data_IF_797968394801
#
_entry.id   IF_797968394801
#
_cell.length_a   1.000
_cell.length_b   1.000
_cell.length_c   1.000
_cell.angle_alpha   90.00
_cell.angle_beta   90.00
_cell.angle_gamma   90.00
#
_symmetry.space_group_name_H-M   'P 1'
#
loop_
_entity.id
_entity.type
_entity.pdbx_description
1 polymer ?
#
# COMPACT_ATOMS: atom_id res chain seq x y z
N UNK A 1 -32.42 -23.03 -59.98
CA UNK A 1 -31.39 -23.76 -58.69
C UNK A 1 -30.37 -22.95 -58.57
N UNK A 2 -29.90 -22.52 -57.79
CA UNK A 2 -28.59 -22.17 -57.67
C UNK A 2 -27.41 -22.83 -58.26
N UNK A 3 -26.76 -22.21 -58.82
CA UNK A 3 -25.52 -23.13 -58.98
C UNK A 3 -24.40 -23.66 -58.20
N UNK A 4 -23.76 -24.21 -57.49
CA UNK A 4 -22.60 -24.39 -56.67
C UNK A 4 -21.53 -23.11 -56.75
N UNK A 5 -21.55 -22.24 -57.53
CA UNK A 5 -20.34 -21.43 -57.26
C UNK A 5 -21.02 -20.23 -56.82
N UNK A 6 -22.20 -19.82 -56.89
CA UNK A 6 -23.00 -18.87 -55.83
C UNK A 6 -23.28 -19.39 -54.68
N UNK A 7 -23.03 -20.24 -54.00
CA UNK A 7 -23.19 -21.10 -53.25
C UNK A 7 -21.56 -21.20 -52.27
N UNK A 8 -20.82 -21.19 -52.93
CA UNK A 8 -18.82 -21.05 -52.49
C UNK A 8 -18.97 -19.43 -52.58
N UNK A 9 -19.47 -18.58 -53.27
CA UNK A 9 -19.31 -17.20 -52.92
C UNK A 9 -19.97 -16.78 -51.65
N UNK A 10 -21.39 -17.41 -51.45
CA UNK A 10 -21.92 -16.85 -49.87
C UNK A 10 -21.73 -17.26 -49.35
N UNK A 11 -20.99 -18.44 -49.36
CA UNK A 11 -20.43 -19.05 -48.06
C UNK A 11 -18.97 -18.38 -47.70
N UNK A 12 -17.92 -17.95 -48.76
CA UNK A 12 -16.80 -17.14 -48.52
C UNK A 12 -17.06 -15.99 -47.67
N UNK A 13 -18.06 -15.39 -48.65
CA UNK A 13 -18.48 -13.68 -47.53
C UNK A 13 -19.01 -14.04 -46.19
N UNK A 14 -19.76 -14.79 -46.21
CA UNK A 14 -20.11 -15.27 -44.71
C UNK A 14 -19.18 -15.03 -43.81
N UNK A 15 -17.94 -16.32 -44.43
CA UNK A 15 -17.11 -16.46 -43.54
C UNK A 15 -16.00 -15.24 -43.12
N UNK A 16 -15.87 -14.63 -44.13
CA UNK A 16 -15.21 -13.07 -43.98
C UNK A 16 -15.52 -12.45 -43.21
N UNK A 17 -16.93 -12.10 -42.80
CA UNK A 17 -17.74 -11.14 -41.81
C UNK A 17 -17.83 -11.69 -40.71
N UNK A 18 -17.32 -13.18 -40.43
CA UNK A 18 -17.35 -13.90 -39.05
C UNK A 18 -16.10 -13.47 -38.29
N UNK A 19 -15.14 -13.31 -39.28
CA UNK A 19 -13.80 -12.85 -38.48
C UNK A 19 -12.88 -11.86 -38.09
N UNK A 20 -14.16 -10.24 -38.94
CA UNK A 20 -13.81 -9.40 -38.57
C UNK A 20 -14.37 -8.79 -36.92
N UNK A 21 -15.06 -9.45 -36.30
CA UNK A 21 -16.10 -9.30 -35.10
C UNK A 21 -16.25 -10.24 -33.71
N UNK A 22 -14.53 -10.59 -33.43
CA UNK A 22 -14.26 -10.60 -32.54
C UNK A 22 -14.17 -9.61 -31.74
N UNK A 23 -14.71 -9.24 -30.28
CA UNK A 23 -13.90 -8.24 -29.92
C UNK A 23 -12.68 -8.67 -29.17
N UNK A 24 -11.76 -7.76 -29.41
CA UNK A 24 -10.29 -7.76 -29.30
C UNK A 24 -10.88 -8.07 -27.16
N UNK A 25 -9.52 -9.12 -26.94
CA UNK A 25 -9.00 -9.11 -25.44
C UNK A 25 -8.96 -7.69 -24.89
N UNK A 26 -10.05 -7.16 -24.05
CA UNK A 26 -9.81 -5.79 -23.70
C UNK A 26 -8.27 -6.34 -23.06
N UNK A 27 -7.34 -4.94 -22.87
CA UNK A 27 -6.19 -5.04 -22.32
C UNK A 27 -6.26 -3.95 -20.99
N UNK A 28 -5.17 -3.81 -20.16
CA UNK A 28 -5.27 -3.38 -18.74
C UNK A 28 -5.85 -1.77 -19.01
N UNK A 29 -4.73 -1.39 -20.07
CA UNK A 29 -4.91 -0.21 -20.76
C UNK A 29 -6.62 0.76 -20.86
N UNK A 30 -7.25 -0.28 -22.01
CA UNK A 30 -8.46 -0.99 -21.97
C UNK A 30 -9.69 -0.13 -20.81
N UNK A 31 -9.12 -0.65 -19.66
CA UNK A 31 -9.98 -0.97 -18.31
C UNK A 31 -9.73 0.30 -17.61
N UNK A 32 -8.38 1.00 -17.55
CA UNK A 32 -7.97 1.97 -16.86
C UNK A 32 -8.90 3.18 -17.68
N UNK A 33 -8.57 3.29 -19.22
CA UNK A 33 -9.41 4.25 -19.73
C UNK A 33 -10.99 4.42 -19.46
N UNK A 34 -11.78 3.46 -19.28
CA UNK A 34 -13.17 3.09 -19.13
C UNK A 34 -13.36 3.73 -17.24
N UNK A 35 -12.59 3.30 -16.73
CA UNK A 35 -12.31 3.43 -15.19
C UNK A 35 -12.24 4.96 -15.08
N UNK A 36 -11.29 5.81 -16.35
CA UNK A 36 -11.01 7.11 -15.70
C UNK A 36 -12.06 8.17 -15.52
N UNK A 37 -12.99 8.00 -15.60
CA UNK A 37 -14.48 9.18 -15.52
C UNK A 37 -14.53 8.83 -13.74
N UNK A 38 -14.84 7.85 -13.28
CA UNK A 38 -15.14 7.35 -12.25
C UNK A 38 -13.75 7.64 -10.89
N UNK A 39 -12.41 7.57 -11.23
CA UNK A 39 -11.28 7.86 -10.66
C UNK A 39 -11.33 9.09 -10.62
N UNK A 40 -12.06 9.88 -11.97
CA UNK A 40 -11.52 11.84 -11.75
C UNK A 40 -12.69 11.94 -10.92
N UNK A 41 -13.54 11.32 -10.51
CA UNK A 41 -14.70 12.19 -9.62
C UNK A 41 -13.83 11.49 -7.92
N UNK A 42 -13.47 10.73 -8.29
CA UNK A 42 -12.67 10.38 -6.41
C UNK A 42 -11.62 11.11 -6.54
N UNK A 43 -10.83 11.91 -7.22
CA UNK A 43 -9.49 12.38 -7.02
C UNK A 43 -9.57 13.85 -6.34
N UNK A 44 -8.99 13.86 -5.64
CA UNK A 44 -8.80 15.51 -4.76
C UNK A 44 -8.39 16.49 -5.78
N UNK A 45 -9.18 17.36 -5.56
CA UNK A 45 -8.80 18.87 -7.10
C UNK A 45 -7.80 19.44 -7.64
N UNK A 46 -6.50 18.94 -6.59
CA UNK A 46 -5.20 19.14 -7.12
C UNK A 46 -4.18 17.98 -7.72
N UNK A 47 -4.99 17.03 -8.04
CA UNK A 47 -4.60 16.14 -9.00
C UNK A 47 -5.18 15.57 -10.02
N UNK A 48 -3.96 14.92 -11.00
CA UNK A 48 -3.79 14.76 -12.58
C UNK A 48 -4.27 13.39 -12.44
N UNK A 49 -5.66 12.92 -13.28
CA UNK A 49 -5.73 11.28 -13.48
C UNK A 49 -4.69 11.16 -14.92
N UNK A 50 -4.53 11.55 -15.86
CA UNK A 50 -4.00 11.39 -16.71
C UNK A 50 -2.03 11.07 -15.87
N UNK A 51 -1.86 11.97 -15.02
CA UNK A 51 -0.86 11.42 -14.02
C UNK A 51 -0.73 10.39 -13.62
N UNK A 52 -1.82 10.14 -12.62
CA UNK A 52 -2.01 8.88 -11.68
C UNK A 52 -1.85 7.63 -12.82
N UNK A 53 -2.92 7.99 -13.92
CA UNK A 53 -3.22 6.47 -14.87
C UNK A 53 -1.61 6.34 -15.56
N UNK A 54 -0.47 7.01 -15.44
CA UNK A 54 0.63 6.73 -16.26
C UNK A 54 1.52 6.62 -15.15
N UNK A 55 1.68 6.97 -14.01
CA UNK A 55 2.02 6.30 -13.08
C UNK A 55 1.86 5.10 -12.59
N UNK A 56 0.44 4.73 -12.48
CA UNK A 56 0.30 3.01 -12.13
C UNK A 56 0.36 2.39 -13.53
N UNK A 57 0.59 2.63 -14.72
CA UNK A 57 0.74 1.87 -15.98
C UNK A 57 2.15 1.85 -15.65
N UNK A 58 2.93 2.56 -15.60
CA UNK A 58 4.68 2.92 -15.30
C UNK A 58 4.69 1.50 -14.29
N UNK A 59 4.49 1.53 -13.14
CA UNK A 59 4.15 0.41 -12.05
C UNK A 59 3.76 -1.00 -12.11
N UNK A 60 2.80 -0.94 -13.27
CA UNK A 60 2.59 -2.40 -13.80
C UNK A 60 3.26 -3.03 -14.68
N UNK A 61 4.44 -1.81 -15.37
CA UNK A 61 5.16 -2.22 -16.37
C UNK A 61 6.09 -2.86 -15.74
N UNK A 62 7.06 -2.34 -14.36
CA UNK A 62 7.90 -2.24 -13.82
C UNK A 62 8.02 -3.38 -12.81
N UNK A 63 6.84 -4.03 -12.89
CA UNK A 63 6.18 -5.17 -11.45
C UNK A 63 5.44 -6.27 -12.54
N UNK A 64 6.08 -7.10 -13.08
CA UNK A 64 5.50 -7.88 -14.03
C UNK A 64 4.52 -8.95 -13.74
N UNK A 65 4.43 -9.25 -12.31
CA UNK A 65 4.00 -10.26 -11.95
C UNK A 65 2.46 -9.74 -11.58
N UNK A 66 2.02 -8.26 -11.76
CA UNK A 66 0.36 -6.79 -11.42
C UNK A 66 0.18 -7.69 -12.97
N UNK A 67 0.96 -7.87 -14.29
CA UNK A 67 0.50 -8.48 -15.29
C UNK A 67 -0.62 -9.56 -15.28
N UNK A 68 0.03 -10.76 -14.53
CA UNK A 68 -0.91 -12.19 -14.31
C UNK A 68 -1.73 -11.70 -13.18
N UNK A 69 -1.84 -10.41 -12.28
CA UNK A 69 -3.13 -10.85 -11.35
C UNK A 69 -4.34 -10.30 -11.64
N UNK A 70 -4.96 -10.47 -10.77
CA UNK A 70 -6.62 -10.58 -11.87
C UNK A 70 -7.09 -8.80 -11.57
N UNK A 71 -7.33 -8.64 -12.79
CA UNK A 71 -7.78 -7.49 -13.43
C UNK A 71 -8.79 -6.74 -12.06
N UNK A 72 -9.59 -7.23 -11.98
CA UNK A 72 -10.64 -6.50 -10.83
C UNK A 72 -10.15 -5.76 -9.18
N UNK A 73 -8.68 -6.70 -9.29
CA UNK A 73 -7.95 -6.36 -7.81
C UNK A 73 -7.36 -5.38 -8.42
N UNK A 74 -6.69 -5.26 -9.78
CA UNK A 74 -5.43 -4.00 -10.21
C UNK A 74 -6.44 -2.96 -10.15
N UNK A 75 -7.37 -2.94 -10.63
CA UNK A 75 -8.16 -1.67 -10.51
C UNK A 75 -8.91 -1.27 -9.42
N UNK A 76 -9.32 -2.21 -9.12
CA UNK A 76 -9.55 -1.88 -7.55
C UNK A 76 -8.80 -1.06 -6.13
N UNK A 77 -7.01 -1.84 -6.65
CA UNK A 77 -6.59 -0.78 -5.78
C UNK A 77 -6.00 -0.11 -6.14
N UNK A 78 -5.71 0.42 -7.77
CA UNK A 78 -5.51 1.78 -8.60
C UNK A 78 -7.04 2.98 -7.77
N UNK A 79 -7.73 2.70 -7.58
CA UNK A 79 -9.11 3.15 -7.43
C UNK A 79 -9.28 3.82 -6.07
N UNK A 80 -8.52 2.88 -4.98
CA UNK A 80 -8.09 3.02 -3.79
C UNK A 80 -7.04 4.13 -3.72
N UNK A 81 -5.87 4.18 -4.33
CA UNK A 81 -5.03 5.31 -4.83
C UNK A 81 -5.88 6.62 -5.07
N UNK A 82 -6.55 6.61 -6.32
CA UNK A 82 -7.26 7.35 -6.86
C UNK A 82 -8.17 8.52 -5.41
N UNK A 83 -8.53 7.34 -4.58
CA UNK A 83 -9.61 8.47 -3.75
C UNK A 83 -8.69 8.78 -2.69
N UNK A 84 -7.65 8.03 -2.51
CA UNK A 84 -6.86 8.98 -1.09
C UNK A 84 -5.49 9.83 -2.28
N UNK A 85 -5.81 10.10 -3.17
CA UNK A 85 -4.86 10.68 -4.00
C UNK A 85 -3.53 10.63 -3.50
N UNK A 86 -3.22 9.38 -3.48
CA UNK A 86 -1.97 8.86 -3.54
C UNK A 86 -1.45 8.43 -4.97
N UNK A 87 0.06 8.35 -5.19
CA UNK A 87 0.65 8.10 -5.89
C UNK A 87 1.16 6.57 -6.01
N UNK A 88 1.05 5.70 -7.16
CA UNK A 88 2.09 4.38 -6.73
C UNK A 88 3.29 5.08 -7.54
N UNK A 89 4.46 3.68 -7.27
CA UNK A 89 5.75 4.11 -7.37
C UNK A 89 6.91 4.62 -6.83
N UNK A 90 8.02 5.03 -7.41
CA UNK A 90 9.08 5.41 -6.33
C UNK A 90 8.92 6.36 -5.48
N UNK A 91 8.21 7.17 -5.48
CA UNK A 91 7.73 8.56 -4.70
C UNK A 91 7.40 7.48 -3.19
N UNK A 92 7.22 6.25 -3.23
CA UNK A 92 6.62 5.77 -1.45
C UNK A 92 5.80 6.61 -1.19
N UNK A 93 4.55 6.89 -1.54
CA UNK A 93 3.03 7.22 -1.06
C UNK A 93 2.34 6.08 -1.30
N UNK A 94 2.32 5.18 -1.96
CA UNK A 94 1.78 3.68 -1.95
C UNK A 94 2.20 2.44 -3.05
N UNK A 95 2.07 1.54 -2.74
CA UNK A 95 2.57 0.38 -3.61
C UNK A 95 1.12 -0.27 -4.07
N UNK A 96 1.21 -1.06 -5.25
CA UNK A 96 0.18 -1.91 -5.79
C UNK A 96 1.09 -3.53 -5.54
N UNK A 97 0.75 -4.43 -4.75
CA UNK A 97 1.64 -5.42 -4.70
C UNK A 97 0.81 -6.70 -5.10
N UNK A 98 1.54 -7.52 -5.99
CA UNK A 98 0.41 -8.92 -6.21
C UNK A 98 0.72 -9.65 -4.80
N UNK A 99 -0.23 -10.55 -4.37
CA UNK A 99 -0.32 -11.68 -3.37
C UNK A 99 -1.31 -12.89 -4.07
N UNK A 100 -0.88 -14.23 -3.80
CA UNK A 100 -1.46 -15.03 -4.13
C UNK A 100 -2.44 -15.41 -2.99
N UNK A 101 -3.93 -15.35 -3.27
CA UNK A 101 -4.61 -15.60 -2.76
C UNK A 101 -5.06 -17.34 -2.96
N UNK A 102 -4.47 -18.21 -1.73
CA UNK A 102 -4.56 -19.62 -1.82
C UNK A 102 -6.48 -20.26 -1.68
N UNK A 103 -7.13 -19.20 -1.21
CA UNK A 103 -8.59 -19.42 -1.03
C UNK A 103 -9.04 -19.31 -2.02
N UNK A 104 -8.93 -18.52 -3.26
CA UNK A 104 -9.10 -18.28 -4.37
C UNK A 104 -8.93 -19.18 -5.11
N UNK A 105 -7.25 -19.13 -5.63
CA UNK A 105 -6.38 -19.78 -6.48
C UNK A 105 -6.29 -18.83 -7.50
N UNK A 106 -6.06 -17.67 -7.41
CA UNK A 106 -5.88 -16.52 -8.02
C UNK A 106 -4.75 -15.52 -7.67
N UNK A 107 -3.84 -14.74 -8.16
CA UNK A 107 -3.15 -13.47 -7.58
C UNK A 107 -3.76 -12.59 -7.46
N UNK A 108 -4.07 -12.01 -6.55
CA UNK A 108 -4.91 -10.47 -6.53
C UNK A 108 -4.16 -9.48 -6.10
N UNK A 109 -4.07 -8.19 -6.48
CA UNK A 109 -3.44 -7.10 -5.91
C UNK A 109 -3.65 -6.36 -5.39
N UNK A 110 -3.05 -6.28 -4.04
CA UNK A 110 -3.08 -5.24 -2.51
C UNK A 110 -2.87 -3.99 -2.63
N UNK A 111 -3.46 -2.81 -2.50
CA UNK A 111 -3.28 -1.82 -2.20
C UNK A 111 -2.19 -1.31 -0.32
N UNK A 112 -1.37 -0.80 -0.71
CA UNK A 112 -0.48 -0.38 0.19
C UNK A 112 0.13 0.90 0.69
N UNK A 113 -0.70 1.57 1.62
CA UNK A 113 -0.01 3.24 2.02
C UNK A 113 1.45 2.57 2.21
N UNK A 114 2.12 3.64 1.35
CA UNK A 114 3.08 3.87 1.48
C UNK A 114 3.22 5.05 3.30
N UNK A 115 4.92 4.56 4.07
CA UNK A 115 5.28 5.83 4.76
C UNK A 115 4.83 6.87 4.65
N UNK A 116 5.50 7.61 3.68
CA UNK A 116 5.33 9.32 2.99
C UNK A 116 3.97 9.10 2.36
N UNK A 117 3.26 8.57 1.82
CA UNK A 117 1.76 8.53 1.67
C UNK A 117 1.09 8.96 2.96
N UNK A 118 1.34 8.09 4.03
CA UNK A 118 0.93 8.35 5.61
C UNK A 118 1.23 9.88 5.80
N UNK A 119 2.34 10.13 6.18
CA UNK A 119 2.69 11.32 6.44
C UNK A 119 1.59 12.81 5.88
N UNK A 120 1.68 12.17 4.52
CA UNK A 120 1.35 13.37 3.73
C UNK A 120 -0.48 13.65 4.28
N UNK A 121 -1.16 12.20 4.21
CA UNK A 121 -2.47 12.04 4.55
C UNK A 121 -2.67 12.55 5.64
N UNK A 122 -1.87 12.63 6.89
CA UNK A 122 -2.00 13.46 8.69
C UNK A 122 -1.79 15.09 8.61
N UNK A 123 -0.90 15.38 7.47
CA UNK A 123 -0.83 16.79 7.25
C UNK A 123 -2.29 17.44 6.87
N UNK A 124 -2.20 16.73 5.47
CA UNK A 124 -3.84 16.94 5.16
C UNK A 124 -4.86 16.97 5.78
N UNK A 125 -5.07 16.29 7.13
CA UNK A 125 -5.81 16.86 7.81
C UNK A 125 -6.22 18.29 8.57
N UNK A 126 -5.07 19.17 8.39
CA UNK A 126 -5.11 20.45 8.97
C UNK A 126 -4.50 20.41 10.28
N UNK A 127 -4.69 18.85 11.00
CA UNK A 127 -4.14 19.12 12.48
C UNK A 127 -2.80 18.85 13.26
N UNK A 128 -2.27 18.22 11.45
CA UNK A 128 -0.96 17.54 12.16
C UNK A 128 0.03 18.94 11.87
N UNK A 129 1.09 19.55 12.28
CA UNK A 129 2.15 19.76 12.56
C UNK A 129 3.03 19.59 11.48
N UNK A 130 3.64 18.52 12.07
CA UNK A 130 4.71 17.76 11.88
C UNK A 130 4.83 16.23 12.03
N UNK A 131 5.35 15.50 11.29
CA UNK A 131 5.34 14.07 11.87
C UNK A 131 7.35 13.47 11.52
N UNK A 132 7.65 12.76 12.50
CA UNK A 132 9.02 12.55 12.48
C UNK A 132 9.33 11.37 13.09
N UNK A 133 10.33 10.35 12.69
CA UNK A 133 10.32 9.13 13.39
C UNK A 133 12.37 9.26 13.68
N UNK A 134 12.84 8.46 14.62
CA UNK A 134 13.94 8.39 14.88
C UNK A 134 14.49 7.34 15.42
N UNK A 135 15.29 6.42 15.20
CA UNK A 135 16.13 5.09 15.70
C UNK A 135 17.01 6.09 16.83
N UNK A 136 16.86 4.94 17.51
CA UNK A 136 17.62 4.64 19.08
C UNK A 136 18.54 3.72 18.99
N UNK A 137 19.78 3.96 19.69
CA UNK A 137 20.88 3.17 19.82
C UNK A 137 21.68 3.54 20.98
N UNK A 138 22.49 2.53 21.46
CA UNK A 138 22.45 2.00 22.79
C UNK A 138 23.74 3.36 23.50
N UNK A 139 24.68 4.05 22.50
CA UNK A 139 25.24 4.98 22.83
C UNK A 139 24.18 6.22 22.64
N UNK A 140 22.86 6.48 22.55
CA UNK A 140 22.16 7.59 22.56
C UNK A 140 21.75 8.34 24.68
N UNK A 141 21.68 9.26 24.44
CA UNK A 141 21.35 9.72 25.57
C UNK A 141 19.45 9.41 25.08
N UNK A 142 18.83 8.64 25.54
CA UNK A 142 17.26 7.91 25.81
C UNK A 142 17.07 8.04 26.87
N UNK A 143 15.23 9.11 27.30
CA UNK A 143 14.85 8.79 27.98
C UNK A 143 13.33 9.05 27.85
N UNK A 144 12.29 8.48 28.25
CA UNK A 144 10.53 8.53 28.22
C UNK A 144 10.32 7.57 29.20
N UNK A 145 8.82 8.68 29.46
CA UNK A 145 7.76 8.16 30.05
C UNK A 145 6.38 8.44 29.85
N UNK A 146 5.91 7.71 29.80
CA UNK A 146 4.30 7.58 29.32
C UNK A 146 2.97 7.97 30.56
N UNK A 147 3.78 8.28 31.48
CA UNK A 147 2.95 8.82 33.06
C UNK A 147 1.69 9.80 31.96
N UNK A 148 0.68 10.71 33.05
CA UNK A 148 -0.06 11.71 32.54
C UNK A 148 0.29 12.63 31.74
N UNK A 149 2.03 12.93 32.62
CA UNK A 149 2.25 13.64 31.49
C UNK A 149 3.48 13.20 30.55
N UNK A 150 3.35 12.49 29.67
CA UNK A 150 4.40 11.90 28.67
C UNK A 150 5.62 12.63 28.29
N UNK A 151 6.73 12.50 28.48
CA UNK A 151 8.17 12.76 28.05
C UNK A 151 8.93 12.43 26.81
N UNK A 152 9.25 12.45 26.51
CA UNK A 152 10.33 11.70 25.31
C UNK A 152 11.89 12.75 25.34
N UNK A 153 12.78 12.34 25.90
CA UNK A 153 14.34 12.69 25.59
C UNK A 153 15.06 12.01 24.81
N UNK A 154 16.05 12.67 23.59
CA UNK A 154 16.50 11.64 22.58
C UNK A 154 17.83 13.01 22.53
N UNK A 155 19.09 12.46 22.58
CA UNK A 155 20.10 13.23 22.43
C UNK A 155 21.12 12.45 21.56
N UNK A 156 21.28 11.71 20.33
CA UNK A 156 21.67 11.38 19.62
C UNK A 156 23.50 11.30 19.87
N UNK A 157 24.38 10.20 19.88
CA UNK A 157 25.41 10.85 20.25
C UNK A 157 26.01 11.47 18.75
N UNK A 158 27.24 11.97 19.36
CA UNK A 158 28.31 12.76 18.08
C UNK A 158 29.09 11.44 17.76
N UNK A 159 29.46 11.11 18.47
CA UNK A 159 30.23 9.81 17.81
C UNK A 159 30.06 9.19 16.90
N UNK A 160 31.10 8.59 15.97
CA UNK A 160 30.86 7.58 14.71
C UNK A 160 29.99 6.22 14.91
N UNK A 161 30.40 5.42 16.67
CA UNK A 161 30.06 4.54 16.89
C UNK A 161 28.73 4.69 17.62
N UNK A 162 27.46 4.61 17.07
CA UNK A 162 26.28 4.58 17.78
C UNK A 162 25.80 3.17 18.78
N UNK A 163 26.69 2.46 18.25
CA UNK A 163 26.39 1.07 19.17
C UNK A 163 25.04 0.48 18.78
N UNK A 164 24.73 -0.46 19.71
CA UNK A 164 23.73 -1.38 19.27
C UNK A 164 21.60 -0.82 19.31
N UNK A 165 21.35 -1.22 17.95
CA UNK A 165 20.05 -0.75 17.84
C UNK A 165 19.31 -1.20 19.07
N UNK A 166 18.53 0.04 19.83
CA UNK A 166 17.70 -0.32 21.13
C UNK A 166 16.19 -0.38 20.58
N UNK A 167 16.08 0.86 19.52
CA UNK A 167 14.39 0.71 18.97
C UNK A 167 14.15 1.87 18.30
N UNK A 168 13.13 1.87 18.14
CA UNK A 168 12.61 3.23 17.13
C UNK A 168 11.45 3.99 17.93
N UNK A 169 11.05 5.64 17.82
CA UNK A 169 10.18 6.22 17.84
C UNK A 169 9.74 7.25 17.09
N UNK A 170 8.60 7.52 17.00
CA UNK A 170 7.56 8.36 15.91
C UNK A 170 6.94 9.71 16.83
N UNK A 171 7.01 10.86 16.46
CA UNK A 171 6.45 11.93 17.22
C UNK A 171 5.28 12.80 16.13
N UNK A 172 4.54 13.28 16.66
CA UNK A 172 3.38 13.91 15.78
C UNK A 172 3.20 15.32 16.72
N UNK A 173 3.75 16.43 16.22
CA UNK A 173 2.97 17.64 16.71
C UNK A 173 1.80 18.33 15.98
N UNK A 174 1.09 18.43 16.98
CA UNK A 174 -0.31 19.05 16.80
C UNK A 174 -0.42 20.96 16.48
N UNK A 175 -1.14 21.19 15.37
CA UNK A 175 -1.23 22.93 15.52
C UNK A 175 -1.62 23.69 16.63
N UNK A 176 -3.11 22.64 17.11
CA UNK A 176 -3.21 23.77 18.26
C UNK A 176 -2.61 23.23 19.85
N UNK A 177 -1.83 22.49 19.85
CA UNK A 177 -0.24 22.71 20.84
C UNK A 177 -0.60 21.25 21.32
N UNK A 178 0.36 20.57 22.32
CA UNK A 178 0.94 19.06 22.50
C UNK A 178 1.49 18.25 21.44
N UNK A 179 1.24 16.94 21.70
CA UNK A 179 2.05 15.98 20.88
C UNK A 179 1.35 14.31 21.50
N UNK A 180 2.04 13.28 19.98
CA UNK A 180 1.69 12.02 20.42
C UNK A 180 2.97 11.77 19.72
N UNK A 181 3.36 10.86 20.79
CA UNK A 181 4.17 10.08 20.39
C UNK A 181 4.38 8.73 20.83
N UNK A 182 4.77 7.57 20.20
CA UNK A 182 5.10 5.99 20.43
C UNK A 182 6.71 5.83 20.61
N UNK A 183 6.90 4.99 21.40
CA UNK A 183 8.35 4.26 21.42
C UNK A 183 8.20 2.69 20.72
N UNK A 184 9.04 1.79 20.11
CA UNK A 184 9.57 0.38 20.31
C UNK A 184 10.33 -0.02 20.97
N UNK A 185 10.72 -0.89 21.09
CA UNK A 185 11.81 -1.44 21.53
C UNK A 185 12.10 -2.37 20.43
N UNK A 186 13.32 -2.88 20.28
CA UNK A 186 14.26 -3.58 19.36
C UNK A 186 13.06 -4.84 19.27
N UNK A 187 12.97 -5.21 20.15
CA UNK A 187 11.73 -6.45 20.58
C UNK A 187 10.60 -6.62 20.41
N UNK A 188 10.12 -5.46 20.04
CA UNK A 188 8.39 -5.01 20.04
C UNK A 188 8.50 -5.03 17.93
N UNK A 189 9.32 -4.41 17.85
CA UNK A 189 9.71 -3.60 16.67
C UNK A 189 9.74 -5.49 15.41
N UNK A 190 11.10 -6.62 16.23
CA UNK A 190 11.65 -7.90 15.50
C UNK A 190 9.98 -8.74 15.85
N UNK A 191 8.93 -8.36 17.04
CA UNK A 191 7.97 -9.09 17.00
C UNK A 191 6.89 -8.56 16.05
N UNK A 192 7.02 -7.72 15.53
CA UNK A 192 6.05 -6.84 14.21
C UNK A 192 6.23 -7.42 13.22
N UNK A 193 7.93 -7.55 12.91
CA UNK A 193 8.16 -7.82 11.79
C UNK A 193 8.02 -9.58 11.16
N UNK A 194 8.41 -10.07 12.09
CA UNK A 194 7.91 -11.75 12.27
C UNK A 194 6.31 -12.10 12.27
N UNK A 195 5.70 -11.24 12.14
CA UNK A 195 4.00 -11.15 11.40
C UNK A 195 4.02 -11.03 9.87
N UNK A 196 5.35 -10.51 9.76
CA UNK A 196 5.08 -10.17 7.66
C UNK A 196 5.53 -11.27 7.69
N UNK A 197 5.17 -12.14 6.28
CA UNK A 197 5.23 -13.15 5.68
C UNK A 197 6.53 -12.77 4.92
N UNK A 198 6.69 -11.61 4.67
CA UNK A 198 7.67 -11.04 3.73
C UNK A 198 9.20 -10.35 4.39
N UNK A 199 9.34 -10.70 5.68
CA UNK A 199 10.08 -10.70 6.62
C UNK A 199 11.46 -11.14 6.41
N UNK A 200 11.25 -12.48 5.82
CA UNK A 200 12.68 -13.48 5.88
C UNK A 200 12.69 -13.76 4.34
N UNK A 201 12.14 -12.41 2.92
CA UNK A 201 12.85 -13.03 2.18
C UNK A 201 14.37 -12.03 1.77
N UNK A 202 14.85 -12.48 0.68
CA UNK A 202 16.15 -12.34 0.30
C UNK A 202 16.39 -10.63 -0.10
N UNK A 203 15.02 -10.26 0.04
CA UNK A 203 15.15 -9.03 -1.19
C UNK A 203 14.08 -8.26 0.06
N UNK A 204 14.13 -8.89 1.73
CA UNK A 204 13.44 -7.91 2.28
C UNK A 204 14.19 -6.61 3.08
N UNK A 205 13.01 -5.61 2.90
CA UNK A 205 13.45 -4.52 3.01
C UNK A 205 14.45 -4.82 4.67
N UNK A 206 13.81 -5.09 5.91
CA UNK A 206 14.29 -5.17 6.57
C UNK A 206 15.67 -5.83 6.85
N UNK A 207 16.19 -6.03 5.35
CA UNK A 207 17.90 -7.20 6.00
C UNK A 207 18.39 -5.28 5.18
N UNK A 208 18.47 -4.60 4.35
CA UNK A 208 19.21 -3.88 3.83
C UNK A 208 18.63 -2.31 4.11
N UNK A 209 17.14 -1.96 4.61
CA UNK A 209 16.69 -1.05 5.46
C UNK A 209 16.43 -1.01 6.42
N UNK A 210 17.11 -2.04 7.49
CA UNK A 210 16.07 -1.96 9.03
C UNK A 210 16.01 -0.96 9.60
N UNK A 211 16.58 0.40 9.56
CA UNK A 211 16.46 1.56 10.40
C UNK A 211 15.05 2.03 9.97
N UNK A 212 14.57 2.33 8.59
CA UNK A 212 13.37 3.06 7.98
C UNK A 212 13.04 2.05 8.14
N UNK A 213 12.72 0.48 8.30
CA UNK A 213 11.81 -0.26 8.43
C UNK A 213 11.05 0.15 9.97
N UNK A 214 12.03 0.03 10.79
CA UNK A 214 11.94 0.47 11.80
C UNK A 214 10.79 1.60 12.43
N UNK A 215 11.08 2.74 12.08
CA UNK A 215 10.68 3.70 11.54
C UNK A 215 9.17 3.49 11.15
N UNK A 216 9.33 3.40 10.23
CA UNK A 216 8.21 3.28 9.59
C UNK A 216 6.88 2.39 9.92
N UNK A 217 7.00 1.27 10.73
CA UNK A 217 6.68 0.35 11.48
C UNK A 217 6.09 0.94 13.02
N UNK A 218 6.94 1.91 13.34
CA UNK A 218 6.56 2.92 14.70
C UNK A 218 5.48 3.81 14.01
N UNK A 219 5.60 4.53 12.94
CA UNK A 219 4.66 5.63 12.52
C UNK A 219 3.40 4.88 12.22
N UNK A 220 3.47 3.93 11.72
CA UNK A 220 2.11 3.21 11.43
C UNK A 220 1.53 2.34 12.66
N UNK A 221 2.22 2.84 13.77
CA UNK A 221 1.67 2.08 14.87
C UNK A 221 0.90 3.17 15.96
N UNK A 222 1.70 4.30 15.47
CA UNK A 222 1.11 5.98 15.90
C UNK A 222 -0.11 6.65 15.05
N UNK A 223 -0.21 5.72 13.75
CA UNK A 223 -1.53 6.65 12.88
C UNK A 223 -2.53 6.39 13.84
N UNK A 224 -2.97 5.84 14.95
CA UNK A 224 -3.74 4.91 14.96
C UNK A 224 -4.28 6.14 15.91
N UNK A 225 -3.93 6.69 16.59
CA UNK A 225 -4.14 8.33 17.42
C UNK A 225 -4.36 9.42 16.44
N UNK A 226 -3.77 9.16 15.45
CA UNK A 226 -3.76 10.62 14.75
C UNK A 226 -5.39 11.82 14.10
N UNK A 227 -5.18 12.29 14.46
CA UNK A 227 -6.32 13.00 14.24
C UNK A 227 -6.86 13.58 12.38
N UNK A 228 -7.20 12.25 11.52
CA UNK A 228 -6.73 11.86 10.52
C UNK A 228 -8.65 11.38 9.93
N UNK A 229 -8.84 12.27 8.85
CA UNK A 229 -10.06 12.01 8.84
C UNK A 229 -10.62 10.77 9.03
N UNK A 230 -12.00 10.18 8.28
CA UNK A 230 -12.66 9.03 8.84
C UNK A 230 -12.46 7.83 7.42
N UNK A 231 -12.70 8.89 6.17
CA UNK A 231 -12.35 8.04 5.07
C UNK A 231 -10.92 7.23 5.06
N UNK A 232 -9.72 8.50 5.19
CA UNK A 232 -8.48 7.97 5.36
C UNK A 232 -8.54 6.58 6.54
N UNK A 233 -8.82 7.24 7.98
CA UNK A 233 -8.99 5.99 8.93
C UNK A 233 -9.52 4.71 8.55
N UNK A 234 -10.89 4.58 7.92
CA UNK A 234 -11.57 3.38 7.18
C UNK A 234 -10.56 2.49 5.96
N UNK A 235 -9.99 3.40 5.65
CA UNK A 235 -9.10 2.87 4.22
C UNK A 235 -7.18 1.98 4.40
N UNK A 236 -7.18 2.77 5.79
CA UNK A 236 -5.93 1.87 6.45
C UNK A 236 -6.81 0.99 7.13
N UNK A 237 -7.33 0.87 7.91
CA UNK A 237 -8.19 -0.12 8.54
C UNK A 237 -8.37 -1.57 7.77
N UNK A 238 -8.95 -1.22 6.00
CA UNK A 238 -9.05 -2.11 5.32
C UNK A 238 -7.54 -2.77 5.13
N UNK A 239 -6.31 -1.91 4.94
CA UNK A 239 -5.32 -2.01 4.50
C UNK A 239 -4.68 -3.08 5.68
N UNK A 240 -5.06 -3.10 7.18
CA UNK A 240 -4.61 -3.68 8.30
C UNK A 240 -5.26 -5.15 8.08
N UNK A 241 -6.33 -5.32 7.31
CA UNK A 241 -7.02 -6.60 7.26
C UNK A 241 -8.06 -6.79 8.27
N UNK A 242 -8.80 -5.45 8.80
CA UNK A 242 -9.36 -5.64 9.66
C UNK A 242 -10.74 -4.83 9.50
N UNK A 243 -10.48 -4.83 8.60
CA UNK A 243 -12.05 -4.00 7.46
C UNK A 243 -13.42 -4.91 7.50
N UNK A 244 -13.87 -5.06 8.16
CA UNK A 244 -15.47 -5.34 8.56
C UNK A 244 -16.34 -4.38 8.73
N UNK A 245 -17.55 -4.19 8.33
CA UNK A 245 -18.59 -2.90 7.72
C UNK A 245 -18.92 -2.74 9.57
N UNK A 246 -18.28 -1.51 9.83
CA UNK A 246 -18.65 -0.59 10.88
C UNK A 246 -20.20 0.15 11.36
N UNK A 247 -21.30 -0.58 10.55
CA UNK A 247 -22.55 -0.35 10.74
C UNK A 247 -23.26 -1.01 11.75
N UNK A 248 -22.26 -2.03 12.17
CA UNK A 248 -22.85 -2.94 13.51
C UNK A 248 -21.55 -2.81 14.73
N UNK A 249 -21.43 -2.01 14.79
CA UNK A 249 -20.52 -1.63 16.24
C UNK A 249 -21.41 -2.33 17.30
N UNK A 250 -21.28 -3.35 18.04
CA UNK A 250 -21.34 -3.95 19.58
C UNK A 250 -20.07 -3.62 19.94
N UNK A 251 -20.30 -2.70 20.65
CA UNK A 251 -18.90 -2.37 21.67
C UNK A 251 -18.41 -3.84 22.54
N UNK A 252 -17.22 -4.10 22.17
CA UNK A 252 -16.40 -5.15 22.65
C UNK A 252 -14.72 -4.71 22.46
N UNK A 253 -14.03 -4.06 23.11
CA UNK A 253 -12.59 -3.78 23.55
C UNK A 253 -12.36 -5.42 22.86
N UNK A 254 -11.31 -4.94 21.38
CA UNK A 254 -10.51 -5.70 21.02
C UNK A 254 -10.09 -6.89 22.03
N UNK A 255 -9.70 -7.73 22.30
CA UNK A 255 -8.83 -8.80 22.61
C UNK A 255 -7.91 -9.11 21.28
N UNK A 256 -6.70 -9.30 21.88
CA UNK A 256 -5.55 -9.38 20.46
C UNK A 256 -5.92 -10.53 19.26
N UNK A 257 -6.85 -10.84 18.94
CA UNK A 257 -7.66 -11.99 18.49
C UNK A 257 -7.62 -11.18 16.69
N UNK A 258 -6.93 -11.20 15.57
CA UNK A 258 -7.29 -10.81 14.61
C UNK A 258 -7.93 -12.22 14.03
N UNK A 259 -9.10 -11.95 13.71
CA UNK A 259 -9.55 -12.64 12.44
C UNK A 259 -8.49 -12.99 11.60
N UNK A 260 -8.51 -14.72 11.06
CA UNK A 260 -7.91 -15.33 10.63
C UNK A 260 -8.18 -14.32 8.68
N UNK A 261 -6.58 -13.64 8.38
CA UNK A 261 -6.65 -12.85 6.93
C UNK A 261 -6.54 -14.25 6.09
N UNK A 262 -7.25 -13.93 4.72
CA UNK A 262 -6.43 -15.24 3.93
C UNK A 262 -5.27 -15.45 3.76
N UNK A 263 -4.59 -16.79 3.87
CA UNK A 263 -3.32 -16.86 3.44
C UNK A 263 -2.85 -16.44 2.20
N UNK A 264 -2.39 -15.15 2.27
CA UNK A 264 -1.98 -14.60 1.12
C UNK A 264 0.09 -14.77 1.22
N UNK A 265 0.46 -14.96 0.07
CA UNK A 265 2.18 -14.89 -0.36
C UNK A 265 2.18 -13.95 -1.02
N UNK A 266 2.79 -13.20 -0.50
CA UNK A 266 4.21 -12.29 -1.50
C UNK A 266 4.60 -13.09 -2.63
N UNK A 267 4.53 -12.68 -3.81
CA UNK A 267 5.44 -12.96 -4.85
C UNK A 267 7.02 -11.96 -5.03
N UNK A 268 8.06 -13.04 -4.70
CA UNK A 268 9.87 -12.22 -5.29
C UNK A 268 9.74 -11.15 -6.24
N UNK A 269 9.93 -10.40 -6.21
CA UNK A 269 10.06 -9.26 -7.27
C UNK A 269 11.11 -9.31 -7.87
N UNK A 270 11.64 -10.65 -8.49
CA UNK A 270 12.75 -11.08 -9.56
C UNK A 270 12.82 -9.71 -10.22
N UNK A 271 13.10 -8.96 -11.23
CA UNK A 271 13.84 -9.01 -12.51
C UNK A 271 14.31 -9.71 -13.09
N UNK A 272 13.69 -11.03 -14.24
CA UNK A 272 13.57 -11.42 -14.57
C UNK A 272 14.15 -10.66 -15.96
N UNK A 273 15.05 -10.01 -15.56
CA UNK A 273 16.15 -9.14 -17.23
C UNK A 273 17.52 -8.17 -16.63
N UNK A 274 18.38 -9.37 -16.25
CA UNK A 274 19.23 -9.10 -16.47
C UNK A 274 20.52 -10.25 -17.24
N UNK A 275 19.63 -10.78 -18.63
CA UNK A 275 20.64 -11.54 -18.89
C UNK A 275 20.22 -11.14 -20.40
N UNK A 276 21.54 -10.18 -21.36
CA UNK A 276 21.51 -10.06 -22.57
C UNK A 276 23.09 -9.01 -22.47
#
# INVERSE_FOLDING_TARGET
MATTESLKQQVQTTQQNQVANQPKPQTIEDYMKKMAPAMAQALPKHMDIDRLTRLAMTTIRTTPALKDADVGSLLGAVMQAAQLGLEPGLMGHCYLLPFNNKNKGIKEVQFIIGYKGMIDLARRSGHIKSIYAHAVYSNDEFDYELGLESKLVHKPTMEPDKGEFIGAYAVAHFKDGGYQFEFMSKADIEKRKGRSKAANSKFSPWTSDYEEMAKKTVVRHMWKYLPISVEVQQQVAYDEGTGKDISKIKDVTPDDTLLEAPDYELLDITDENTEG
#
